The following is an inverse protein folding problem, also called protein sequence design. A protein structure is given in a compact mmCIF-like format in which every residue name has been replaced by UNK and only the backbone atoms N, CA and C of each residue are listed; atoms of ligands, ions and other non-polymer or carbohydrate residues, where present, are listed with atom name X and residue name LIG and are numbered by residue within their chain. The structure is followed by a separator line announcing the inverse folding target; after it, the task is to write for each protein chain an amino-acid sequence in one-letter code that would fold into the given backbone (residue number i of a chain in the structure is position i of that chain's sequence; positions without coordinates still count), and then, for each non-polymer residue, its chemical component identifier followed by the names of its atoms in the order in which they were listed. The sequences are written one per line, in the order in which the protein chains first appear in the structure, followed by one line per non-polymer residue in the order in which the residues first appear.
data_IF_694685487382
#
_entry.id   IF_694685487382
#
_cell.length_a   1.000
_cell.length_b   1.000
_cell.length_c   1.000
_cell.angle_alpha   90.00
_cell.angle_beta   90.00
_cell.angle_gamma   90.00
#
_symmetry.space_group_name_H-M   'P 1'
#
loop_
_entity.id
_entity.type
_entity.pdbx_description
1 polymer ?
#
# COMPACT_ATOMS: atom_id res chain seq x y z
N UNK A 1 29.72 9.40 -3.05
CA UNK A 1 31.30 8.95 -2.66
C UNK A 1 32.35 9.66 -3.69
N UNK A 2 32.27 10.59 -4.08
CA UNK A 2 33.61 11.40 -4.62
C UNK A 2 33.91 12.05 -3.38
N UNK A 3 33.18 12.55 -2.57
CA UNK A 3 33.51 13.08 -1.61
C UNK A 3 33.68 12.22 0.26
N UNK A 4 33.00 11.39 -0.21
CA UNK A 4 33.55 10.11 0.56
C UNK A 4 35.06 9.61 0.63
N UNK A 5 35.15 8.85 -0.55
CA UNK A 5 36.68 8.36 -1.31
C UNK A 5 37.43 9.45 -1.25
N UNK A 6 37.52 11.10 -1.53
CA UNK A 6 38.61 11.49 -1.46
C UNK A 6 38.69 12.27 0.40
N UNK A 7 37.26 11.65 1.39
CA UNK A 7 37.68 12.40 2.68
C UNK A 7 38.88 10.91 3.14
N UNK A 8 38.24 9.57 3.01
CA UNK A 8 39.41 8.49 3.17
C UNK A 8 40.73 8.59 2.48
N UNK A 9 40.63 8.94 1.47
CA UNK A 9 41.60 9.01 1.00
C UNK A 9 42.90 10.61 1.61
N UNK A 10 42.06 11.29 1.70
CA UNK A 10 42.90 12.59 2.11
C UNK A 10 43.40 12.11 4.20
N UNK A 11 42.32 11.74 4.31
CA UNK A 11 42.74 11.02 6.28
C UNK A 11 44.16 10.16 6.14
N UNK A 12 43.97 9.16 5.09
CA UNK A 12 45.28 8.33 4.90
C UNK A 12 46.68 9.34 5.19
N UNK A 13 46.26 9.82 3.57
CA UNK A 13 47.79 10.81 3.34
C UNK A 13 47.75 11.39 4.74
N UNK A 14 46.86 12.11 5.15
CA UNK A 14 47.06 12.89 6.58
C UNK A 14 47.80 12.01 7.62
N UNK A 15 47.59 11.16 8.00
CA UNK A 15 48.35 9.78 8.68
C UNK A 15 49.34 9.26 8.31
N UNK A 16 50.15 9.56 7.16
CA UNK A 16 51.50 9.18 6.19
C UNK A 16 51.34 7.79 6.19
N UNK A 17 50.14 7.26 5.68
CA UNK A 17 49.99 6.30 5.62
C UNK A 17 49.97 5.74 3.92
N UNK A 18 50.82 4.70 3.72
CA UNK A 18 50.51 4.29 2.23
C UNK A 18 49.41 3.51 1.87
N UNK A 19 48.90 2.99 0.50
CA UNK A 19 47.63 2.63 0.20
C UNK A 19 48.01 1.11 0.58
N UNK A 20 49.44 0.82 0.16
CA UNK A 20 49.97 -0.59 0.23
C UNK A 20 49.69 -1.29 2.03
N UNK A 21 50.44 -0.53 2.51
CA UNK A 21 50.73 -0.70 4.32
C UNK A 21 48.60 -0.43 4.97
N UNK A 22 47.62 -0.11 4.17
CA UNK A 22 46.64 -0.06 5.10
C UNK A 22 46.27 -1.19 4.51
N UNK A 23 46.07 -1.56 3.55
CA UNK A 23 45.39 -2.71 2.96
C UNK A 23 45.56 -3.98 2.95
N UNK A 24 47.64 -4.34 2.84
CA UNK A 24 48.05 -5.43 4.42
C UNK A 24 47.74 -5.07 5.50
N UNK A 25 47.28 -4.18 6.21
CA UNK A 25 47.16 -4.14 7.71
C UNK A 25 44.79 -4.61 7.96
N UNK A 26 44.48 -4.22 6.67
CA UNK A 26 43.65 -4.57 6.79
C UNK A 26 43.27 -5.71 6.00
N UNK A 27 43.94 -6.64 5.50
CA UNK A 27 44.38 -8.13 5.02
C UNK A 27 43.31 -7.93 3.74
N UNK A 28 43.65 -7.19 3.09
CA UNK A 28 42.28 -7.05 1.79
C UNK A 28 43.64 -6.57 0.33
N UNK A 29 43.16 -6.62 -1.01
CA UNK A 29 43.86 -6.27 -1.81
C UNK A 29 43.85 -4.98 -2.04
N UNK A 30 45.16 -4.24 -2.25
CA UNK A 30 45.34 -2.70 -2.97
C UNK A 30 44.28 -2.04 -3.68
N UNK A 31 43.94 -2.76 -4.93
CA UNK A 31 42.66 -2.50 -5.55
C UNK A 31 41.39 -2.02 -4.72
N UNK A 32 41.70 -3.08 -3.88
CA UNK A 32 39.54 -2.87 -2.87
C UNK A 32 39.82 -1.00 -3.01
N UNK A 33 40.59 -1.00 -1.78
CA UNK A 33 41.28 0.42 -0.83
C UNK A 33 41.25 1.52 -2.12
N UNK A 34 42.10 1.05 -3.45
CA UNK A 34 41.90 2.46 -4.53
C UNK A 34 40.77 2.33 -5.13
N UNK A 35 39.49 1.52 -5.61
CA UNK A 35 38.34 1.32 -5.68
C UNK A 35 37.84 2.87 -5.03
N UNK A 36 38.06 2.32 -3.25
CA UNK A 36 37.01 2.85 -2.50
C UNK A 36 37.68 4.58 -2.76
N UNK A 37 38.75 5.18 -2.65
CA UNK A 37 39.31 6.81 -2.23
C UNK A 37 38.99 7.20 -4.21
N UNK A 38 39.00 6.07 -5.21
CA UNK A 38 38.52 6.48 -6.15
C UNK A 38 36.86 6.76 -6.96
N UNK A 39 35.76 5.94 -6.00
CA UNK A 39 34.57 6.55 -6.13
C UNK A 39 34.35 5.37 -7.21
N UNK A 40 34.58 3.98 -6.93
CA UNK A 40 34.96 2.97 -8.27
C UNK A 40 33.70 1.84 -7.63
N UNK A 41 32.03 2.26 -7.50
CA UNK A 41 31.61 1.24 -7.33
C UNK A 41 31.64 -0.37 -7.99
N UNK A 42 31.56 0.18 -9.20
CA UNK A 42 31.38 -1.42 -10.03
C UNK A 42 32.37 -2.31 -10.15
N UNK A 43 33.64 -1.79 -9.59
CA UNK A 43 34.80 -2.89 -8.95
C UNK A 43 34.69 -4.19 -8.01
N UNK A 44 33.12 -3.38 -7.13
CA UNK A 44 32.98 -4.53 -5.94
C UNK A 44 31.78 -5.40 -6.42
N UNK A 45 31.76 -6.73 -5.85
CA UNK A 45 30.91 -7.88 -6.18
C UNK A 45 29.36 -7.22 -5.39
N UNK A 46 29.88 -6.76 -4.07
CA UNK A 46 28.02 -6.81 -3.62
C UNK A 46 28.48 -5.46 -2.68
N UNK A 47 27.54 -4.71 -2.59
CA UNK A 47 27.60 -3.40 -2.16
C UNK A 47 27.72 -3.62 -0.41
N UNK A 48 27.41 -4.78 -0.07
CA UNK A 48 27.57 -4.82 1.32
C UNK A 48 29.11 -5.52 1.88
N UNK A 49 29.57 -6.23 0.89
CA UNK A 49 31.08 -6.06 0.89
C UNK A 49 31.55 -4.48 1.13
N UNK A 50 31.52 -3.58 0.07
CA UNK A 50 32.41 -2.24 0.11
C UNK A 50 31.66 -1.31 1.25
N UNK A 51 30.18 -1.63 2.12
CA UNK A 51 30.26 -1.37 3.44
C UNK A 51 30.99 -2.12 4.50
N UNK A 52 31.14 -2.71 4.80
CA UNK A 52 32.13 -3.74 5.65
C UNK A 52 33.40 -2.67 5.33
N UNK A 53 33.94 -3.19 4.23
CA UNK A 53 35.48 -2.62 4.02
C UNK A 53 35.74 -0.95 4.24
N UNK A 54 34.54 -0.11 3.65
CA UNK A 54 34.44 1.28 4.53
C UNK A 54 34.76 1.28 5.69
N UNK A 55 33.81 0.79 6.78
CA UNK A 55 33.00 0.81 7.91
C UNK A 55 35.11 0.07 8.26
N UNK A 56 35.43 -1.11 8.25
CA UNK A 56 36.72 -1.43 8.45
C UNK A 56 37.72 -0.76 8.25
N UNK A 57 37.85 0.26 7.18
CA UNK A 57 39.13 1.13 6.51
C UNK A 57 38.74 2.75 7.79
N UNK A 58 37.89 3.35 7.70
CA UNK A 58 37.49 4.37 8.69
C UNK A 58 37.82 4.17 10.12
N UNK A 59 37.60 3.00 10.70
CA UNK A 59 38.14 2.39 12.11
C UNK A 59 39.51 2.44 11.79
N UNK A 60 40.09 1.56 10.66
CA UNK A 60 41.55 1.75 10.80
C UNK A 60 42.23 3.43 10.93
N UNK A 61 41.43 4.23 10.06
CA UNK A 61 41.72 5.41 10.02
C UNK A 61 41.39 6.46 11.38
N UNK A 62 40.68 5.92 12.57
CA UNK A 62 40.51 6.59 13.51
C UNK A 62 39.56 7.32 13.05
N UNK A 63 38.83 6.94 12.08
CA UNK A 63 37.74 8.07 11.96
C UNK A 63 36.31 8.02 12.66
N UNK A 64 34.94 8.40 12.86
CA UNK A 64 33.79 8.19 13.76
C UNK A 64 33.28 7.12 12.52
N UNK A 65 32.63 6.33 12.83
CA UNK A 65 31.82 4.53 11.58
C UNK A 65 30.74 5.21 11.72
N UNK A 66 29.71 6.04 12.49
CA UNK A 66 28.29 6.76 12.98
C UNK A 66 27.86 7.50 11.53
N UNK A 67 29.17 8.27 11.48
CA UNK A 67 29.33 9.48 10.27
C UNK A 67 29.54 9.13 9.07
N UNK A 68 30.43 7.98 9.03
CA UNK A 68 31.21 7.78 7.45
C UNK A 68 30.05 6.75 7.14
N UNK A 69 29.20 5.86 7.75
CA UNK A 69 28.06 5.18 7.65
C UNK A 69 27.22 5.65 7.25
N UNK A 70 26.57 7.00 7.81
CA UNK A 70 25.56 7.66 7.13
C UNK A 70 26.07 8.70 5.77
N UNK A 71 27.51 8.79 5.51
CA UNK A 71 27.49 9.13 4.55
C UNK A 71 27.73 8.41 3.22
N UNK A 72 27.94 6.81 3.79
CA UNK A 72 27.71 5.83 2.55
C UNK A 72 26.81 5.76 2.33
N UNK A 73 25.40 5.52 3.05
CA UNK A 73 24.50 5.70 2.83
C UNK A 73 23.37 6.43 2.09
N UNK A 74 23.63 7.93 1.96
CA UNK A 74 23.83 8.89 1.51
C UNK A 74 24.03 8.53 0.19
N UNK A 75 25.22 7.90 -0.16
CA UNK A 75 25.92 8.24 -1.63
C UNK A 75 25.12 6.68 -2.57
N UNK A 76 24.87 5.50 -1.40
CA UNK A 76 24.10 4.52 -2.07
C UNK A 76 22.43 4.93 -2.33
N UNK A 77 22.08 6.13 -1.60
CA UNK A 77 20.85 5.91 -1.85
C UNK A 77 21.11 7.22 -3.38
N UNK A 78 21.71 8.22 -3.74
CA UNK A 78 22.04 8.90 -5.15
C UNK A 78 22.17 7.98 -5.82
N UNK A 79 23.02 6.86 -5.18
CA UNK A 79 23.27 5.68 -6.71
C UNK A 79 22.05 5.10 -7.42
N UNK A 80 21.77 4.54 -6.04
CA UNK A 80 20.43 3.37 -6.25
C UNK A 80 18.97 4.08 -6.38
N UNK A 81 18.86 5.13 -5.85
CA UNK A 81 17.68 6.30 -5.51
C UNK A 81 17.02 7.11 -7.37
N UNK A 82 17.13 6.37 -7.89
CA UNK A 82 16.01 6.55 -8.98
C UNK A 82 14.92 5.73 -8.90
N UNK A 83 14.22 5.20 -7.59
CA UNK A 83 13.11 4.79 -7.31
C UNK A 83 12.59 5.53 -6.01
N UNK A 84 11.82 5.68 -6.22
CA UNK A 84 10.72 7.40 -5.04
C UNK A 84 9.97 5.50 -4.17
N UNK A 85 9.91 6.30 -3.05
CA UNK A 85 9.09 5.44 -1.96
C UNK A 85 7.80 4.85 -1.94
N UNK A 86 7.75 5.77 -3.28
CA UNK A 86 5.82 5.15 -3.81
C UNK A 86 6.10 3.86 -5.24
N UNK A 87 6.98 4.10 -5.37
CA UNK A 87 7.51 2.76 -6.32
C UNK A 87 7.93 1.79 -5.64
N UNK A 88 8.71 1.75 -4.38
CA UNK A 88 8.99 0.58 -3.22
C UNK A 88 7.73 0.13 -2.74
N UNK A 89 6.48 0.84 -2.57
CA UNK A 89 5.38 0.61 -1.86
C UNK A 89 4.27 -0.18 -2.96
N UNK A 90 4.71 0.48 -4.29
CA UNK A 90 3.63 -0.36 -5.40
C UNK A 90 4.33 -1.32 -5.81
N UNK A 91 5.81 -1.97 -5.91
CA UNK A 91 6.38 -3.24 -6.19
C UNK A 91 5.75 -3.94 -4.91
N UNK A 92 6.12 -3.60 -3.47
CA UNK A 92 5.24 -4.37 -2.71
C UNK A 92 3.75 -5.11 -2.72
N UNK A 93 3.80 -3.66 -2.61
CA UNK A 93 1.52 -4.13 -3.17
C UNK A 93 1.62 -5.11 -4.16
N UNK A 94 2.01 -5.43 -5.08
CA UNK A 94 1.72 -5.87 -6.25
C UNK A 94 2.49 -7.43 -5.76
N UNK A 95 3.54 -7.79 -5.58
CA UNK A 95 4.20 -8.99 -4.96
C UNK A 95 2.84 -9.40 -4.08
N UNK A 96 2.62 -8.32 -2.88
CA UNK A 96 1.57 -9.73 -1.98
C UNK A 96 0.33 -9.60 -2.91
N UNK A 97 -0.37 -9.06 -3.91
CA UNK A 97 -1.01 -9.23 -4.79
C UNK A 97 -0.98 -10.65 -5.62
N UNK A 98 0.48 -10.80 -6.35
CA UNK A 98 0.83 -11.39 -6.77
C UNK A 98 0.83 -13.23 -5.56
N UNK A 99 1.46 -12.89 -4.80
CA UNK A 99 1.73 -14.16 -3.73
C UNK A 99 -0.25 -14.39 -3.29
N UNK A 100 -1.02 -13.44 -3.37
CA UNK A 100 -2.23 -13.55 -2.87
C UNK A 100 -2.82 -14.20 -3.83
N UNK A 101 -2.35 -14.30 -5.46
CA UNK A 101 -3.37 -15.08 -6.56
C UNK A 101 -2.99 -16.17 -6.58
N UNK A 102 -1.18 -16.28 -6.67
CA UNK A 102 -0.60 -18.14 -6.32
C UNK A 102 -1.00 -18.60 -5.44
N UNK A 103 -1.14 -18.14 -3.93
CA UNK A 103 -2.01 -18.38 -3.06
C UNK A 103 -3.27 -19.07 -3.25
N UNK A 104 -4.05 -18.68 -4.26
CA UNK A 104 -5.60 -18.92 -4.85
C UNK A 104 -5.41 -19.92 -6.07
N UNK A 105 -4.44 -19.61 -6.18
CA UNK A 105 -3.75 -20.78 -7.46
C UNK A 105 -3.20 -22.24 -7.08
N UNK A 106 -2.83 -22.39 -6.05
CA UNK A 106 -2.40 -23.90 -5.33
C UNK A 106 -3.53 -24.63 -5.54
N UNK A 107 -3.13 -25.72 -6.00
CA UNK A 107 -4.05 -26.60 -6.73
C UNK A 107 -3.95 -26.94 -5.46
N UNK A 108 -5.33 -26.71 -4.68
CA UNK A 108 -6.09 -27.45 -3.29
C UNK A 108 -6.40 -28.80 -3.31
N UNK A 109 -5.83 -29.86 -2.71
CA UNK A 109 -6.66 -31.10 -2.36
C UNK A 109 -7.75 -30.68 -2.45
N UNK A 110 -8.75 -32.17 -2.76
CA UNK A 110 -10.01 -32.31 -2.53
C UNK A 110 -10.35 -31.83 -0.68
N UNK A 111 -9.59 -32.45 -0.02
CA UNK A 111 -9.52 -32.29 1.38
C UNK A 111 -9.59 -31.08 2.17
N UNK A 112 -8.81 -30.44 1.65
CA UNK A 112 -8.57 -28.77 2.04
C UNK A 112 -9.03 -28.08 1.05
N UNK A 113 -10.68 -27.96 0.31
CA UNK A 113 -10.73 -27.10 -0.04
C UNK A 113 -11.88 -26.28 1.07
N UNK A 114 -11.76 -25.23 1.03
CA UNK A 114 -12.46 -24.28 2.14
C UNK A 114 -13.65 -23.85 1.50
N UNK A 115 -14.93 -24.24 1.43
CA UNK A 115 -16.03 -23.48 0.67
C UNK A 115 -16.70 -22.62 1.31
N UNK A 116 -16.43 -20.91 0.87
CA UNK A 116 -16.47 -19.93 1.28
C UNK A 116 -18.76 -20.15 1.57
N UNK A 117 -18.90 -20.20 2.50
CA UNK A 117 -20.33 -20.63 2.74
C UNK A 117 -21.36 -19.08 1.96
N UNK A 118 -21.95 -19.58 1.10
CA UNK A 118 -23.09 -18.46 0.42
C UNK A 118 -23.92 -18.01 1.24
N UNK A 119 -23.74 -16.47 1.44
CA UNK A 119 -24.65 -16.16 2.19
C UNK A 119 -25.73 -15.79 1.19
N UNK A 120 -27.19 -16.92 1.97
CA UNK A 120 -28.20 -16.15 1.37
C UNK A 120 -29.08 -14.74 1.05
N UNK A 121 -29.15 -14.69 -0.48
CA UNK A 121 -29.58 -13.68 -0.61
C UNK A 121 -31.41 -13.60 -0.09
N UNK A 122 -31.82 -14.32 -0.43
CA UNK A 122 -33.33 -14.68 -0.06
C UNK A 122 -33.80 -13.36 1.27
N UNK A 123 -33.55 -14.11 2.19
CA UNK A 123 -33.98 -13.29 3.32
C UNK A 123 -34.07 -11.48 3.45
N UNK A 124 -32.91 -10.84 2.07
CA UNK A 124 -32.77 -9.71 1.85
C UNK A 124 -33.87 -8.96 1.17
N UNK A 125 -34.44 -9.91 -0.08
CA UNK A 125 -35.43 -9.96 -0.92
C UNK A 125 -36.45 -10.21 -0.40
N UNK A 126 -37.01 -10.78 0.26
CA UNK A 126 -38.36 -11.32 1.04
C UNK A 126 -38.79 -9.95 1.80
N UNK A 127 -37.83 -9.43 2.99
CA UNK A 127 -37.51 -8.35 3.18
C UNK A 127 -38.28 -6.63 2.88
N UNK A 128 -37.52 -6.77 1.48
CA UNK A 128 -37.64 -5.88 0.84
C UNK A 128 -39.24 -5.42 -0.23
N UNK A 129 -39.77 -7.14 -0.18
CA UNK A 129 -41.04 -7.22 -0.76
C UNK A 129 -42.18 -6.86 0.31
N UNK A 130 -42.13 -6.98 1.84
CA UNK A 130 -42.53 -6.78 2.94
C UNK A 130 -42.91 -5.58 2.96
N UNK A 131 -41.70 -4.55 3.02
CA UNK A 131 -41.73 -3.35 3.31
C UNK A 131 -42.61 -2.64 2.12
N UNK A 132 -42.60 -3.02 0.87
CA UNK A 132 -43.16 -2.57 -0.44
C UNK A 132 -44.94 -2.60 -0.36
N UNK A 133 -45.09 -3.83 0.20
CA UNK A 133 -46.37 -4.27 0.39
C UNK A 133 -46.87 -3.24 1.81
N UNK A 134 -46.11 -2.64 2.75
CA UNK A 134 -45.86 -1.87 3.79
C UNK A 134 -47.16 -0.86 3.32
N UNK A 135 -45.88 -0.39 2.55
CA UNK A 135 -46.36 1.03 1.79
C UNK A 135 -47.84 0.90 0.62
N UNK A 136 -47.74 -0.01 0.10
CA UNK A 136 -49.00 0.42 -0.69
C UNK A 136 -50.38 0.31 0.41
N UNK A 137 -50.35 -0.79 1.24
CA UNK A 137 -51.30 -0.73 2.72
C UNK A 137 -51.22 0.63 2.96
N UNK A 138 -50.54 1.54 3.30
CA UNK A 138 -50.58 2.54 4.11
C UNK A 138 -51.33 3.38 3.32
N UNK A 139 -51.06 3.62 1.68
CA UNK A 139 -51.56 4.68 0.46
C UNK A 139 -53.06 3.99 1.08
N UNK A 140 -53.55 2.92 0.04
CA UNK A 140 -54.84 2.69 0.53
C UNK A 140 -55.45 3.09 1.78
N UNK A 141 -54.93 2.74 2.98
CA UNK A 141 -55.76 3.63 4.40
C UNK A 141 -56.05 4.95 3.92
N UNK A 142 -54.49 5.78 3.74
CA UNK A 142 -54.96 7.14 3.86
C UNK A 142 -55.64 7.45 2.54
N UNK A 143 -56.33 6.56 1.74
CA UNK A 143 -57.24 6.88 0.86
C UNK A 143 -58.28 6.96 0.88
N UNK A 144 -58.66 5.48 1.93
CA UNK A 144 -60.11 5.24 2.63
C UNK A 144 -60.48 6.71 3.47
N UNK A 145 -59.59 7.13 3.89
CA UNK A 145 -59.76 7.77 5.16
C UNK A 145 -60.71 9.11 4.84
N UNK A 146 -59.74 9.58 3.60
CA UNK A 146 -59.78 10.99 2.93
C UNK A 146 -61.12 11.20 1.82
N UNK A 147 -61.99 9.86 1.85
CA UNK A 147 -63.39 9.83 0.76
C UNK A 147 -64.36 10.93 1.37
N UNK A 148 -64.65 12.14 1.15
CA UNK A 148 -65.25 12.45 1.43
C UNK A 148 -66.86 12.46 1.17
N UNK A 149 -67.81 12.51 2.30
CA UNK A 149 -69.16 11.57 2.45
C UNK A 149 -70.02 11.66 1.74
N UNK A 150 -70.70 10.60 0.88
CA UNK A 150 -71.73 10.80 -0.46
C UNK A 150 -72.78 11.58 0.31
N UNK A 151 -72.80 13.13 -0.65
CA UNK A 151 -74.04 13.81 -0.47
C UNK A 151 -75.22 12.64 -0.49
N UNK A 152 -76.26 12.74 0.01
CA UNK A 152 -77.34 11.91 0.01
C UNK A 152 -78.81 12.65 -0.41
N UNK A 153 -79.41 12.32 -1.38
CA UNK A 153 -80.26 13.06 -2.20
C UNK A 153 -81.69 13.14 -0.91
N UNK A 154 -81.86 12.84 0.02
CA UNK A 154 -82.69 12.89 1.14
C UNK A 154 -83.38 13.90 1.51
N UNK A 155 -82.93 15.30 0.86
CA UNK A 155 -83.81 16.42 1.15
C UNK A 155 -84.37 17.41 -0.01
N UNK A 156 -84.29 16.59 -0.82
CA UNK A 156 -85.15 16.92 -2.29
C UNK A 156 -86.61 16.88 -1.58
N UNK A 157 -87.03 17.60 -1.31
CA UNK A 157 -88.47 18.04 -1.38
C UNK A 157 -89.39 17.72 -2.17
N UNK A 158 -91.06 17.32 -1.32
CA UNK A 158 -91.67 16.32 -2.34
C UNK A 158 -92.23 17.30 -3.45
N UNK A 159 -91.71 17.56 -5.15
CA UNK A 159 -92.71 18.21 -5.86
C UNK A 159 -93.51 17.66 -5.94
N UNK A 160 -95.13 18.50 -5.76
CA UNK A 160 -96.30 18.14 -6.04
C UNK A 160 -97.15 18.57 -7.57
N UNK A 161 -97.12 17.54 -7.99
CA UNK A 161 -97.92 18.42 -9.26
C UNK A 161 -99.70 18.54 -9.25
N UNK A 162 -99.62 20.00 -9.26
CA UNK A 162 -101.38 19.94 -9.23
C UNK A 162 -101.82 20.34 -11.10
N UNK A 163 -102.53 19.44 -11.06
CA UNK A 163 -103.49 19.07 -12.29
C UNK A 163 -104.83 20.13 -12.13
N UNK A 164 -104.60 21.24 -12.86
CA UNK A 164 -106.06 21.67 -13.20
C UNK A 164 -106.79 20.98 -14.23
N UNK A 165 -107.78 20.99 -14.17
CA UNK A 165 -108.78 20.35 -15.01
C UNK A 165 -109.35 20.75 -16.21
#
# INVERSE_FOLDING_TARGET
MKELGYYLQDTRRSNGVSLEEAASDLNVDVSYLENIESANVRAFKDVYYMRELVKEYAKYLGLSEDKIQDEFNDFLFEHTSKISLDDIRNAKKKKEEEERLENTKKIQSPYTKEYKRKIKKLPFVITGIIFLLAIIISIVVIKTINREPAVTSELKGISVYEYTY
#
